data_IF_082904104331
#
_entry.id   IF_082904104331
#
_cell.length_a   1.000
_cell.length_b   1.000
_cell.length_c   1.000
_cell.angle_alpha   90.00
_cell.angle_beta   90.00
_cell.angle_gamma   90.00
#
_symmetry.space_group_name_H-M   'P 1'
#
loop_
_entity.id
_entity.type
_entity.pdbx_description
1 polymer ?
#
# COMPACT_ATOMS: atom_id res chain seq x y z
N UNK A 1 -5.34 -11.01 -13.12
CA UNK A 1 -5.45 -9.72 -13.29
C UNK A 1 -4.49 -8.86 -14.26
N UNK A 2 -3.19 -9.54 -14.44
CA UNK A 2 -1.86 -9.56 -15.16
C UNK A 2 -2.33 -9.37 -16.80
N UNK A 3 -2.63 -10.70 -16.57
CA UNK A 3 -3.51 -11.34 -17.80
C UNK A 3 -4.94 -10.70 -18.99
N UNK A 4 -5.44 -10.66 -17.41
CA UNK A 4 -6.50 -10.03 -17.83
C UNK A 4 -6.50 -8.18 -18.40
N UNK A 5 -5.32 -7.65 -18.22
CA UNK A 5 -4.96 -6.25 -18.71
C UNK A 5 -4.50 -6.53 -20.01
N UNK A 6 -3.76 -7.85 -20.15
CA UNK A 6 -3.31 -8.01 -21.44
C UNK A 6 -4.17 -7.71 -22.48
N UNK A 7 -5.08 -9.11 -22.09
CA UNK A 7 -6.22 -8.89 -22.85
C UNK A 7 -7.33 -7.64 -23.50
N UNK A 8 -7.03 -7.04 -22.60
CA UNK A 8 -7.46 -5.63 -23.10
C UNK A 8 -6.54 -4.83 -23.72
N UNK A 9 -5.33 -4.78 -23.80
CA UNK A 9 -4.24 -4.40 -24.46
C UNK A 9 -3.17 -3.48 -24.17
N UNK A 10 -3.13 -3.83 -22.09
CA UNK A 10 -2.45 -2.82 -22.11
C UNK A 10 -1.04 -3.78 -21.64
N UNK A 11 0.22 -3.13 -21.30
CA UNK A 11 1.76 -3.45 -21.49
C UNK A 11 1.48 -3.20 -20.05
N UNK A 12 1.84 -4.38 -19.35
CA UNK A 12 2.37 -4.45 -17.97
C UNK A 12 4.00 -4.71 -18.01
N UNK A 13 4.87 -4.36 -16.60
CA UNK A 13 6.28 -4.72 -16.84
C UNK A 13 6.68 -4.54 -15.35
N UNK A 14 6.91 -5.73 -14.67
CA UNK A 14 7.65 -6.03 -13.48
C UNK A 14 8.44 -5.05 -13.31
N UNK A 15 8.64 -4.34 -12.21
CA UNK A 15 9.71 -3.71 -11.35
C UNK A 15 10.34 -4.70 -10.37
N UNK A 16 11.76 -4.45 -10.08
CA UNK A 16 12.35 -4.87 -9.53
C UNK A 16 12.33 -4.61 -7.70
N UNK A 17 12.09 -3.56 -7.89
CA UNK A 17 11.60 -2.80 -6.48
C UNK A 17 10.23 -2.27 -6.47
N UNK A 18 10.02 -1.74 -5.05
CA UNK A 18 8.36 -1.21 -4.62
C UNK A 18 8.58 0.32 -5.68
N UNK A 19 7.35 0.35 -6.12
CA UNK A 19 6.86 1.42 -7.15
C UNK A 19 6.47 2.89 -6.09
N UNK A 20 6.28 2.38 -5.00
CA UNK A 20 6.26 3.82 -3.78
C UNK A 20 6.19 2.91 -2.16
N UNK A 21 6.11 3.18 -1.57
CA UNK A 21 6.15 3.19 -0.13
C UNK A 21 5.41 3.85 0.69
N UNK A 22 4.10 3.72 0.52
CA UNK A 22 2.75 5.09 1.18
C UNK A 22 2.75 4.64 3.02
N UNK A 23 2.24 5.40 3.64
CA UNK A 23 1.52 5.15 4.80
C UNK A 23 0.36 5.42 4.94
N UNK A 24 -0.64 4.67 5.34
CA UNK A 24 -1.99 5.12 5.23
C UNK A 24 -2.50 5.75 6.61
N UNK A 25 -3.11 6.65 6.62
CA UNK A 25 -3.87 6.99 7.65
C UNK A 25 -5.80 6.85 7.64
N UNK A 26 -6.48 6.58 8.61
CA UNK A 26 -7.83 6.31 8.09
C UNK A 26 -8.30 7.04 9.86
N UNK A 27 -8.96 8.07 9.80
CA UNK A 27 -9.87 8.10 10.78
C UNK A 27 -10.93 8.23 10.92
N UNK A 28 -11.25 7.18 11.92
CA UNK A 28 -12.84 6.94 11.94
C UNK A 28 -13.45 6.99 13.22
N UNK A 29 -14.63 8.03 13.79
CA UNK A 29 -15.16 7.94 15.02
C UNK A 29 -14.33 8.19 15.99
N UNK A 30 -13.26 8.79 16.01
CA UNK A 30 -12.56 9.63 16.83
C UNK A 30 -11.23 8.51 16.89
N UNK A 31 -11.48 6.87 16.40
CA UNK A 31 -10.17 6.46 16.43
C UNK A 31 -9.18 6.56 15.21
N UNK A 32 -7.83 6.63 15.39
CA UNK A 32 -7.07 6.32 14.01
C UNK A 32 -6.60 5.29 13.38
N UNK A 33 -6.58 4.58 12.73
CA UNK A 33 -6.02 3.15 12.17
C UNK A 33 -5.00 3.49 10.95
N UNK A 34 -4.07 2.92 11.42
CA UNK A 34 -2.77 2.93 10.37
C UNK A 34 -2.18 2.40 9.53
N UNK A 35 -1.78 2.21 8.97
CA UNK A 35 -1.27 0.87 7.96
C UNK A 35 0.17 1.12 7.73
N UNK A 36 1.81 0.76 7.60
CA UNK A 36 2.66 1.30 7.20
C UNK A 36 2.56 -0.50 6.03
N UNK A 37 3.59 -0.02 4.76
CA UNK A 37 4.20 -0.74 4.08
C UNK A 37 5.12 -1.60 5.00
N UNK A 38 4.96 -2.87 5.55
CA UNK A 38 5.90 -4.08 5.92
C UNK A 38 7.48 -4.00 5.14
N UNK A 39 7.07 -4.25 3.72
CA UNK A 39 7.88 -4.61 2.95
C UNK A 39 9.20 -3.60 2.74
N UNK A 40 8.61 -2.52 2.97
CA UNK A 40 9.69 -1.60 3.00
C UNK A 40 10.06 -1.09 4.86
N UNK A 41 9.96 -1.57 5.20
CA UNK A 41 10.05 -1.73 7.39
C UNK A 41 9.30 -0.44 7.80
N UNK A 42 8.45 -0.06 7.22
CA UNK A 42 7.51 0.94 7.20
C UNK A 42 6.46 0.62 8.52
N UNK A 43 6.30 0.46 9.99
CA UNK A 43 5.62 -0.13 10.70
C UNK A 43 4.85 1.10 11.46
N UNK A 44 3.01 0.61 11.78
CA UNK A 44 2.45 1.78 11.47
C UNK A 44 2.27 1.24 13.62
N UNK A 45 2.51 2.48 14.32
CA UNK A 45 1.75 1.82 16.08
C UNK A 45 1.11 3.15 15.92
N UNK A 46 -0.39 2.84 17.18
CA UNK A 46 -0.82 3.59 17.58
C UNK A 46 -0.06 4.07 19.30
N UNK A 47 -0.75 5.84 19.40
CA UNK A 47 -0.72 5.74 20.94
C UNK A 47 -1.21 5.87 22.03
N UNK A 48 -1.35 5.51 22.97
CA UNK A 48 -2.11 5.80 24.34
C UNK A 48 -1.42 6.76 25.45
N UNK A 49 -2.49 7.74 26.11
CA UNK A 49 -2.30 8.03 27.41
C UNK A 49 -1.38 7.09 28.01
#
# INVERSE_FOLDING_TARGET
VREQLAQRGHAVEAKSGPIGTPVMLLADQGTYYAAGDPAAGRHAAGLTD
#
